data_IF_539798844868
#
_entry.id   IF_539798844868
#
_cell.length_a   1.000
_cell.length_b   1.000
_cell.length_c   1.000
_cell.angle_alpha   90.00
_cell.angle_beta   90.00
_cell.angle_gamma   90.00
#
_symmetry.space_group_name_H-M   'P 1'
#
loop_
_entity.id
_entity.type
_entity.pdbx_description
1 polymer ?
#
# COMPACT_ATOMS: atom_id res chain seq x y z
N UNK A 1 24.76 1.14 -50.35
CA UNK A 1 23.97 0.71 -49.35
C UNK A 1 23.89 -1.28 -48.66
N UNK A 2 24.19 -0.89 -47.50
CA UNK A 2 24.30 -1.88 -46.67
C UNK A 2 24.41 -1.70 -45.19
N UNK A 3 23.85 -0.84 -44.32
CA UNK A 3 24.98 -0.62 -43.15
C UNK A 3 24.29 -1.78 -42.46
N UNK A 4 22.94 -2.60 -42.67
CA UNK A 4 22.16 -3.35 -41.91
C UNK A 4 23.21 -4.29 -41.93
N UNK A 5 24.35 -5.10 -42.77
CA UNK A 5 25.24 -6.02 -42.87
C UNK A 5 26.40 -5.98 -42.04
N UNK A 6 26.89 -5.17 -41.34
CA UNK A 6 27.85 -5.37 -40.37
C UNK A 6 27.54 -5.41 -38.72
N UNK A 7 26.18 -5.66 -38.82
CA UNK A 7 26.13 -5.75 -36.90
C UNK A 7 26.18 -4.77 -36.05
N UNK A 8 27.01 -3.83 -35.99
CA UNK A 8 27.20 -2.83 -35.25
C UNK A 8 26.44 -1.37 -35.58
N UNK A 9 24.73 -1.77 -35.83
CA UNK A 9 24.04 -0.61 -34.99
C UNK A 9 22.96 -1.06 -34.25
N UNK A 10 22.74 0.73 -33.28
CA UNK A 10 21.97 0.31 -31.84
C UNK A 10 20.68 1.58 -32.48
N UNK A 11 19.55 0.67 -32.89
CA UNK A 11 18.58 1.66 -32.76
C UNK A 11 17.71 1.86 -31.73
N UNK A 12 17.52 2.99 -31.27
CA UNK A 12 16.84 3.91 -30.60
C UNK A 12 15.26 4.34 -30.80
N UNK A 13 14.16 4.07 -30.02
CA UNK A 13 12.75 4.82 -30.66
C UNK A 13 13.18 6.27 -30.24
N UNK A 14 12.51 7.14 -31.02
CA UNK A 14 12.29 8.57 -30.38
C UNK A 14 11.84 9.01 -29.19
N UNK A 15 11.99 10.21 -28.45
CA UNK A 15 11.57 10.68 -27.07
C UNK A 15 10.67 10.51 -26.90
N UNK A 16 9.98 10.39 -27.42
CA UNK A 16 8.52 9.92 -27.64
C UNK A 16 8.16 9.20 -27.20
N UNK A 17 8.38 8.02 -28.05
CA UNK A 17 7.85 6.91 -27.97
C UNK A 17 8.86 6.16 -27.05
N UNK A 18 10.04 6.57 -26.50
CA UNK A 18 10.26 6.07 -25.09
C UNK A 18 9.41 6.25 -24.10
N UNK A 19 8.96 7.68 -23.88
CA UNK A 19 8.06 8.04 -22.93
C UNK A 19 6.26 6.92 -23.06
N UNK A 20 5.74 6.92 -24.18
CA UNK A 20 5.03 6.11 -24.83
C UNK A 20 4.96 4.48 -23.79
N UNK A 21 6.07 3.80 -24.81
CA UNK A 21 6.80 2.36 -24.26
C UNK A 21 6.96 2.25 -22.61
N UNK A 22 7.46 3.20 -21.51
CA UNK A 22 7.81 3.48 -20.77
C UNK A 22 6.33 3.38 -19.58
N UNK A 23 5.57 4.38 -20.23
CA UNK A 23 4.08 4.73 -19.87
C UNK A 23 3.39 2.80 -19.04
N UNK A 24 3.37 2.55 -20.77
CA UNK A 24 2.97 1.37 -21.17
C UNK A 24 3.49 0.07 -20.33
N UNK A 25 5.28 -0.24 -20.43
CA UNK A 25 5.70 -0.75 -19.17
C UNK A 25 4.72 -1.24 -18.07
N UNK A 26 4.74 0.07 -17.41
CA UNK A 26 4.30 -0.23 -16.00
C UNK A 26 2.77 -0.86 -15.99
N UNK A 27 1.96 -0.74 -16.94
CA UNK A 27 0.34 -1.41 -17.13
C UNK A 27 0.88 -2.96 -16.86
N UNK A 28 1.73 -3.28 -17.67
CA UNK A 28 2.54 -4.72 -18.33
C UNK A 28 2.92 -5.48 -17.57
N UNK A 29 3.58 -4.58 -16.17
CA UNK A 29 4.20 -5.49 -15.25
C UNK A 29 3.16 -6.57 -15.05
N UNK A 30 3.82 -8.00 -14.54
CA UNK A 30 3.03 -8.44 -13.49
C UNK A 30 3.16 -8.17 -12.43
N UNK A 31 1.47 -8.42 -11.53
CA UNK A 31 1.46 -8.15 -10.70
C UNK A 31 2.68 -8.22 -9.64
N UNK A 32 3.10 -7.82 -8.69
CA UNK A 32 4.27 -8.36 -8.05
C UNK A 32 3.62 -9.22 -6.79
N UNK A 33 3.54 -10.57 -6.87
CA UNK A 33 2.49 -11.42 -6.00
C UNK A 33 2.82 -10.64 -4.23
N UNK A 34 4.27 -10.58 -4.36
CA UNK A 34 3.98 -9.65 -2.53
C UNK A 34 3.00 -8.80 -2.49
N UNK A 35 3.30 -7.77 -3.21
CA UNK A 35 2.13 -6.58 -3.24
C UNK A 35 0.69 -6.98 -2.98
N UNK A 36 0.21 -7.94 -3.95
CA UNK A 36 -1.38 -8.77 -3.50
C UNK A 36 -1.31 -9.26 -2.29
N UNK A 37 -0.28 -9.97 -1.59
CA UNK A 37 0.31 -10.47 -0.47
C UNK A 37 -0.30 -9.63 0.67
N UNK A 38 0.73 -8.44 0.64
CA UNK A 38 0.59 -6.82 1.04
C UNK A 38 -0.85 -6.65 1.41
N UNK A 39 -1.28 -6.44 0.47
CA UNK A 39 -2.54 -5.75 0.10
C UNK A 39 -4.06 -6.68 1.03
N UNK A 40 -3.55 -7.32 0.79
CA UNK A 40 -4.97 -8.65 1.38
C UNK A 40 -4.38 -8.63 3.33
N UNK A 41 -3.17 -8.85 3.71
CA UNK A 41 -2.79 -8.49 4.69
C UNK A 41 -3.18 -7.22 5.36
N UNK A 42 -3.35 -6.24 4.74
CA UNK A 42 -3.90 -4.57 4.56
C UNK A 42 -5.13 -4.68 5.02
N UNK A 43 -6.04 -5.20 4.52
CA UNK A 43 -7.30 -5.06 3.85
C UNK A 43 -7.98 -5.63 5.66
N UNK A 44 -7.45 -7.24 6.23
CA UNK A 44 -8.10 -7.77 7.07
C UNK A 44 -7.27 -7.42 8.37
N UNK A 45 -6.00 -5.91 8.38
CA UNK A 45 -5.38 -5.65 9.81
C UNK A 45 -5.83 -5.04 10.09
N UNK A 46 -6.17 -4.82 11.76
CA UNK A 46 -7.56 -4.17 12.68
C UNK A 46 -6.11 -3.67 13.32
N UNK A 47 -5.13 -3.15 13.28
CA UNK A 47 -3.73 -2.25 13.73
C UNK A 47 -4.14 -0.77 12.85
N UNK A 48 -3.64 0.04 13.94
CA UNK A 48 -3.35 1.39 13.51
C UNK A 48 -2.01 1.78 12.50
N UNK A 49 -1.22 0.57 12.22
CA UNK A 49 0.28 1.02 12.80
C UNK A 49 0.58 -0.60 12.20
N UNK A 50 1.79 -0.29 10.87
CA UNK A 50 2.46 -1.26 10.30
C UNK A 50 3.82 -0.74 9.91
N UNK A 51 4.42 -1.56 9.66
CA UNK A 51 6.43 -1.76 9.34
C UNK A 51 6.43 -2.30 8.04
N UNK A 52 7.57 -2.24 7.68
CA UNK A 52 8.23 -3.02 6.83
C UNK A 52 8.60 -4.64 7.42
N UNK A 53 9.07 -4.49 8.75
CA UNK A 53 9.53 -5.67 9.31
C UNK A 53 8.14 -6.48 9.58
N UNK A 54 7.26 -5.89 9.67
CA UNK A 54 6.04 -6.86 10.28
C UNK A 54 5.29 -7.07 9.23
N UNK A 55 5.13 -6.30 7.70
CA UNK A 55 4.50 -6.67 6.31
C UNK A 55 5.60 -8.10 6.44
N UNK A 56 6.85 -7.83 5.90
CA UNK A 56 7.65 -8.85 5.50
C UNK A 56 7.40 -10.42 6.18
N UNK A 57 7.22 -10.20 7.80
CA UNK A 57 7.23 -11.71 8.52
C UNK A 57 5.32 -11.86 8.37
N UNK A 58 4.64 -11.27 8.14
CA UNK A 58 3.03 -11.58 8.94
C UNK A 58 2.36 -11.62 7.74
N UNK A 59 2.74 -10.64 6.40
CA UNK A 59 2.32 -10.40 5.17
C UNK A 59 2.55 -11.33 4.33
N UNK A 60 4.30 -12.19 4.16
CA UNK A 60 4.90 -12.86 3.12
C UNK A 60 4.88 -13.97 3.94
N UNK A 61 4.87 -14.20 5.47
CA UNK A 61 5.12 -15.24 6.08
C UNK A 61 6.72 -15.74 6.28
N UNK A 62 7.99 -14.89 6.06
CA UNK A 62 9.02 -15.05 6.23
C UNK A 62 9.27 -15.17 7.81
N UNK A 63 9.81 -16.35 7.93
CA UNK A 63 10.66 -15.69 9.34
C UNK A 63 11.88 -15.87 9.82
N UNK A 64 12.42 -15.09 8.20
CA UNK A 64 13.80 -14.82 8.48
C UNK A 64 14.11 -13.19 8.79
N UNK A 65 15.17 -12.05 9.48
CA UNK A 65 15.21 -11.19 9.04
C UNK A 65 15.08 -10.40 7.75
N UNK A 66 14.52 -9.65 7.26
CA UNK A 66 14.57 -9.14 6.02
C UNK A 66 15.57 -8.53 5.68
N UNK A 67 16.42 -8.37 4.55
CA UNK A 67 17.29 -7.60 3.96
C UNK A 67 17.16 -6.60 3.60
N UNK A 68 18.11 -5.46 3.45
CA UNK A 68 17.66 -4.35 3.29
C UNK A 68 17.23 -3.92 1.94
N UNK A 69 17.25 -4.83 0.79
CA UNK A 69 16.59 -4.72 -0.72
C UNK A 69 15.06 -5.33 -0.41
N UNK A 70 14.28 -6.16 0.57
CA UNK A 70 13.61 -6.93 0.87
C UNK A 70 12.55 -5.32 1.19
N UNK A 71 13.28 -4.85 2.20
CA UNK A 71 12.68 -3.59 2.91
C UNK A 71 12.45 -2.71 2.09
N UNK A 72 13.27 -2.44 0.89
CA UNK A 72 12.95 -1.20 -0.16
C UNK A 72 12.17 -1.49 -0.68
N UNK A 73 11.77 -3.10 -1.21
CA UNK A 73 10.63 -3.63 -2.02
C UNK A 73 9.52 -3.38 -1.33
N UNK A 74 9.41 -3.75 -0.03
CA UNK A 74 7.89 -3.86 0.42
C UNK A 74 7.56 -2.13 0.58
N UNK A 75 8.49 -1.06 0.80
CA UNK A 75 8.83 0.23 0.49
C UNK A 75 8.17 0.91 -0.42
N UNK A 76 8.58 0.42 -1.56
CA UNK A 76 7.96 0.64 -3.00
C UNK A 76 7.07 0.18 -2.80
N UNK A 77 5.85 -1.02 -2.64
CA UNK A 77 4.98 -1.48 -3.10
C UNK A 77 3.40 -0.86 -2.22
N UNK A 78 4.13 -0.29 -1.35
CA UNK A 78 3.49 0.64 0.16
C UNK A 78 3.10 1.54 -0.38
N UNK A 79 4.16 2.40 -1.05
CA UNK A 79 4.07 3.98 -1.54
C UNK A 79 3.24 4.00 -2.99
N UNK A 80 3.30 3.23 -3.81
CA UNK A 80 2.65 2.45 -5.11
C UNK A 80 1.74 2.30 -4.72
N UNK A 81 0.74 1.53 -4.27
CA UNK A 81 0.21 1.35 -3.81
C UNK A 81 -1.13 2.43 -3.02
N UNK A 82 -0.37 3.25 -2.23
CA UNK A 82 -1.25 4.18 -1.82
C UNK A 82 -1.08 5.55 -3.19
N UNK A 83 -0.07 5.71 -3.54
CA UNK A 83 -0.27 6.62 -5.05
C UNK A 83 -1.34 6.62 -5.79
N UNK A 84 -1.43 5.26 -5.74
CA UNK A 84 -2.55 4.35 -7.07
C UNK A 84 -3.62 4.53 -6.45
N UNK A 85 -4.09 4.45 -5.30
CA UNK A 85 -5.10 4.86 -4.98
C UNK A 85 -5.74 3.14 -4.36
N UNK A 86 -4.99 2.09 -4.72
CA UNK A 86 -4.93 0.58 -4.17
C UNK A 86 -5.03 0.60 -2.87
N UNK A 87 -3.99 1.28 -2.03
CA UNK A 87 -4.51 1.33 -0.68
C UNK A 87 -4.72 2.85 -0.03
N UNK A 88 -6.26 2.31 0.27
CA UNK A 88 -6.81 3.08 1.16
C UNK A 88 -6.76 3.88 2.30
N UNK A 89 -6.24 5.14 2.98
CA UNK A 89 -6.72 5.08 4.08
C UNK A 89 -5.18 5.19 5.35
N UNK A 90 -3.88 4.98 4.36
CA UNK A 90 -2.92 4.79 4.80
C UNK A 90 -1.57 5.61 4.58
N UNK A 91 -0.84 5.97 5.36
CA UNK A 91 0.06 7.44 5.29
C UNK A 91 1.30 6.68 5.69
N UNK A 92 2.35 7.04 5.24
CA UNK A 92 4.00 6.54 5.40
C UNK A 92 4.40 7.75 6.42
N UNK A 93 4.99 7.22 7.30
CA UNK A 93 5.66 8.60 8.34
C UNK A 93 6.72 9.20 7.48
N UNK A 94 6.68 10.01 8.01
CA UNK A 94 8.33 11.59 7.49
C UNK A 94 9.38 11.03 8.39
N UNK A 95 8.87 10.84 9.96
CA UNK A 95 10.69 10.29 10.46
C UNK A 95 10.11 8.23 11.19
N UNK A 96 11.38 7.84 11.49
CA UNK A 96 10.65 6.60 11.78
C UNK A 96 10.37 6.51 12.77
N UNK A 97 9.06 5.50 13.26
CA UNK A 97 9.12 5.28 14.65
C UNK A 97 9.34 3.74 15.19
N UNK A 98 10.00 3.80 17.00
CA UNK A 98 10.21 3.22 17.27
C UNK A 98 9.19 1.91 17.88
N UNK A 99 9.07 0.37 17.30
CA UNK A 99 8.37 -0.49 17.32
C UNK A 99 8.99 -1.47 18.61
N UNK A 100 8.48 -2.04 19.35
CA UNK A 100 8.71 -2.53 20.58
C UNK A 100 9.61 -4.15 19.61
N UNK A 101 8.86 -4.89 18.89
CA UNK A 101 9.59 -5.87 18.64
C UNK A 101 10.64 -5.68 17.38
N UNK A 102 10.96 -4.54 16.55
CA UNK A 102 11.59 -4.39 15.03
C UNK A 102 12.14 -3.18 15.49
N UNK A 103 12.56 -2.52 16.55
CA UNK A 103 13.23 -1.06 16.90
C UNK A 103 12.62 -0.22 15.94
N UNK A 104 13.50 1.02 15.41
CA UNK A 104 13.44 2.02 14.91
C UNK A 104 13.25 2.48 13.44
N UNK A 105 12.30 2.18 13.02
CA UNK A 105 11.85 1.82 11.41
C UNK A 105 10.66 2.94 10.68
N UNK A 106 10.66 3.05 9.61
CA UNK A 106 9.91 3.56 8.90
C UNK A 106 8.91 3.05 8.03
N UNK A 107 7.45 3.30 8.41
CA UNK A 107 6.20 2.27 8.80
C UNK A 107 5.12 2.85 7.94
N UNK A 108 3.82 2.53 8.41
CA UNK A 108 2.74 3.29 7.58
C UNK A 108 1.76 3.32 8.79
N UNK A 109 0.81 4.65 9.03
CA UNK A 109 -0.02 4.56 9.81
C UNK A 109 -1.39 4.39 9.24
N UNK A 110 -2.82 4.33 9.82
CA UNK A 110 -4.04 4.46 9.11
C UNK A 110 -4.19 5.85 9.56
N UNK A 111 -4.21 6.57 9.01
CA UNK A 111 -5.23 7.86 8.59
C UNK A 111 -6.31 7.48 8.95
N UNK A 112 -6.64 8.09 10.26
CA UNK A 112 -7.87 7.99 10.73
C UNK A 112 -8.78 8.99 9.89
N UNK A 113 -9.89 8.16 8.46
CA UNK A 113 -10.77 8.32 8.04
C UNK A 113 -11.43 8.35 9.47
N UNK A 114 -12.11 9.99 9.47
CA UNK A 114 -13.11 10.26 10.44
C UNK A 114 -14.41 8.67 10.17
N UNK A 115 -14.32 7.97 11.21
CA UNK A 115 -15.69 6.77 10.87
C UNK A 115 -16.55 7.19 9.49
N UNK A 116 -16.86 6.27 8.72
CA UNK A 116 -17.64 6.49 8.02
C UNK A 116 -19.11 6.74 8.27
N UNK A 117 -19.18 7.76 7.94
CA UNK A 117 -20.77 8.44 8.05
C UNK A 117 -21.80 6.83 7.48
N UNK A 118 -21.82 6.51 8.40
CA UNK A 118 -22.39 4.99 8.06
C UNK A 118 -22.45 3.64 9.11
N UNK A 119 -23.10 3.99 10.26
CA UNK A 119 -23.73 2.93 10.80
C UNK A 119 -24.66 4.04 11.56
N UNK A 120 -25.73 4.13 11.06
CA UNK A 120 -27.63 4.64 11.83
C UNK A 120 -27.87 4.04 12.45
N UNK A 121 -27.27 3.73 13.72
CA UNK A 121 -27.54 3.57 15.28
C UNK A 121 -26.74 4.17 15.88
N UNK A 122 -27.74 5.59 16.94
CA UNK A 122 -27.31 6.01 18.10
C UNK A 122 -28.01 5.69 18.52
N UNK A 123 -27.41 5.18 20.05
CA UNK A 123 -28.33 4.23 20.84
C UNK A 123 -28.60 5.42 21.95
N UNK A 124 -30.13 5.50 21.10
CA UNK A 124 -31.23 6.64 22.11
C UNK A 124 -30.99 6.37 23.58
N UNK A 125 -30.73 7.68 24.27
CA UNK A 125 -30.45 7.57 25.67
C UNK A 125 -31.81 7.72 26.03
N UNK A 126 -32.12 7.43 27.30
CA UNK A 126 -33.79 6.72 27.33
C UNK A 126 -34.29 7.78 27.99
N UNK A 127 -33.93 9.36 27.98
CA UNK A 127 -34.81 10.49 28.20
C UNK A 127 -35.04 11.03 26.88
N UNK A 128 -35.13 10.89 25.31
CA UNK A 128 -35.30 10.35 24.27
C UNK A 128 -36.28 9.67 23.87
N UNK A 129 -36.77 8.41 24.45
CA UNK A 129 -37.33 7.57 23.77
C UNK A 129 -38.59 8.07 25.06
N UNK A 130 -38.57 8.42 25.79
CA UNK A 130 -39.96 9.17 26.85
C UNK A 130 -40.42 10.18 26.15
N UNK A 131 -40.03 10.94 25.17
CA UNK A 131 -40.17 11.89 24.51
C UNK A 131 -41.27 11.38 23.53
N UNK A 132 -41.27 9.98 22.50
CA UNK A 132 -41.73 9.80 21.55
C UNK A 132 -43.00 8.85 21.93
N UNK A 133 -43.45 8.79 22.92
CA UNK A 133 -44.66 7.83 23.81
C UNK A 133 -45.03 6.89 23.04
N UNK A 134 -43.94 5.86 22.38
CA UNK A 134 -44.34 4.50 22.15
C UNK A 134 -44.62 3.81 23.05
N UNK A 135 -45.42 2.97 23.07
CA UNK A 135 -45.95 2.15 24.04
C UNK A 135 -45.17 0.66 24.43
N UNK A 136 -44.45 -0.18 25.64
CA UNK A 136 -44.15 -0.74 26.05
C UNK A 136 -44.32 -1.86 25.82
#
# INVERSE_FOLDING_TARGET
MTVYRSGKYKLSFSMEMNRYLNAHQQDFMQEDTQAGMIYAYLEDYTGDRVCSKQLYEEALGNLNSPADWETRAICEIMNTGIAGGIIQGWVAYKSPKRYKKYGSQKGWERVNQAPPEGDGFQEITEEEARQMELPF
#
